data_IF_718396729957
#
_entry.id   IF_718396729957
#
_cell.length_a   1.000
_cell.length_b   1.000
_cell.length_c   1.000
_cell.angle_alpha   90.00
_cell.angle_beta   90.00
_cell.angle_gamma   90.00
#
_symmetry.space_group_name_H-M   'P 1'
#
loop_
_entity.id
_entity.type
_entity.pdbx_description
1 polymer ?
#
# COMPACT_ATOMS: atom_id res chain seq x y z
N UNK A 1 10.89 0.40 -0.14
CA UNK A 1 10.57 -0.86 0.64
C UNK A 1 10.98 -1.48 -0.75
N UNK A 2 9.94 -1.94 -1.65
CA UNK A 2 10.50 -3.03 -2.72
C UNK A 2 11.92 -3.10 -2.95
N UNK A 3 12.70 -2.15 -3.65
CA UNK A 3 14.45 -2.58 -4.13
C UNK A 3 14.96 -2.60 -3.09
N UNK A 4 14.64 -2.24 -1.62
CA UNK A 4 15.51 -2.28 -1.12
C UNK A 4 15.46 -4.02 -0.11
N UNK A 5 14.29 -4.44 -0.34
CA UNK A 5 13.97 -5.65 -0.09
C UNK A 5 15.10 -6.64 -0.98
N UNK A 6 15.10 -6.29 -2.13
CA UNK A 6 15.66 -7.32 -3.30
C UNK A 6 17.84 -7.30 -2.27
N UNK A 7 18.08 -6.40 -1.81
CA UNK A 7 19.83 -5.93 -1.65
C UNK A 7 20.20 -7.35 -0.92
N UNK A 8 19.40 -8.10 0.35
CA UNK A 8 20.04 -9.20 0.95
C UNK A 8 20.22 -10.85 -0.03
N UNK A 9 19.82 -10.42 -0.62
CA UNK A 9 19.86 -11.34 -2.32
C UNK A 9 19.65 -13.00 -1.75
N UNK A 10 18.17 -12.59 -0.61
CA UNK A 10 17.96 -13.93 -0.59
C UNK A 10 16.90 -14.36 -1.52
N UNK A 11 16.47 -15.52 -1.55
CA UNK A 11 15.17 -16.69 -2.38
C UNK A 11 14.25 -15.82 -2.33
N UNK A 12 13.37 -14.92 -1.73
CA UNK A 12 12.28 -14.21 -1.68
C UNK A 12 13.08 -13.27 -2.30
N UNK A 13 14.18 -12.27 -1.89
CA UNK A 13 14.68 -11.05 -2.28
C UNK A 13 14.24 -10.94 -4.45
N UNK A 14 15.09 -12.56 -4.65
CA UNK A 14 15.25 -12.74 -5.82
C UNK A 14 14.30 -13.13 -6.62
N UNK A 15 13.28 -13.90 -6.00
CA UNK A 15 11.35 -14.52 -6.99
C UNK A 15 11.28 -13.28 -6.53
N UNK A 16 10.53 -12.73 -6.07
CA UNK A 16 10.28 -11.80 -5.78
C UNK A 16 10.12 -10.36 -7.26
N UNK A 17 11.97 -10.32 -7.04
CA UNK A 17 12.30 -9.11 -8.15
C UNK A 17 11.63 -9.79 -9.36
N UNK A 18 11.91 -10.78 -10.12
CA UNK A 18 11.93 -11.24 -10.66
C UNK A 18 10.37 -11.27 -11.36
N UNK A 19 9.14 -12.11 -10.14
CA UNK A 19 7.93 -11.29 -10.25
C UNK A 19 7.03 -10.19 -10.48
N UNK A 20 7.47 -9.49 -9.85
CA UNK A 20 7.15 -8.14 -9.47
C UNK A 20 7.55 -7.03 -10.72
N UNK A 21 8.62 -7.10 -11.38
CA UNK A 21 8.87 -6.12 -12.23
C UNK A 21 8.78 -7.04 -13.65
N UNK A 22 8.32 -8.58 -14.03
CA UNK A 22 7.62 -8.94 -14.81
C UNK A 22 6.48 -9.03 -14.95
N UNK A 23 5.31 -8.30 -14.25
CA UNK A 23 4.44 -7.37 -14.26
C UNK A 23 3.99 -6.77 -15.77
N UNK A 24 5.53 -5.87 -15.84
CA UNK A 24 5.66 -4.92 -16.93
C UNK A 24 5.26 -5.75 -18.09
N UNK A 25 5.61 -6.79 -18.40
CA UNK A 25 5.33 -7.29 -19.98
C UNK A 25 4.29 -7.51 -20.32
N UNK A 26 3.10 -7.34 -19.47
CA UNK A 26 1.69 -7.46 -19.84
C UNK A 26 1.22 -6.03 -20.63
N UNK A 27 2.16 -5.23 -20.85
CA UNK A 27 2.09 -3.89 -21.54
C UNK A 27 2.01 -4.41 -23.17
N UNK A 28 1.50 -4.11 -23.83
CA UNK A 28 1.24 -4.88 -24.99
C UNK A 28 2.24 -3.41 -25.62
N UNK A 29 3.13 -4.44 -26.78
CA UNK A 29 4.13 -3.97 -28.07
C UNK A 29 5.29 -3.82 -27.16
N UNK A 30 5.51 -3.09 -26.13
CA UNK A 30 6.46 -2.37 -25.14
C UNK A 30 7.20 -3.38 -24.15
N UNK A 31 6.16 -4.06 -23.27
CA UNK A 31 6.31 -4.58 -22.19
C UNK A 31 7.76 -5.47 -21.61
N UNK A 32 8.13 -6.68 -22.70
CA UNK A 32 9.23 -7.06 -22.54
C UNK A 32 10.85 -6.01 -22.52
N UNK A 33 10.90 -5.41 -23.77
CA UNK A 33 11.75 -4.45 -24.00
C UNK A 33 11.65 -3.54 -22.36
N UNK A 34 10.82 -3.08 -22.00
CA UNK A 34 10.67 -2.93 -20.65
C UNK A 34 11.35 -3.15 -19.83
N UNK A 35 10.93 -4.71 -19.43
CA UNK A 35 11.10 -5.64 -18.33
C UNK A 35 12.90 -5.87 -18.00
N UNK A 36 13.41 -6.20 -19.62
CA UNK A 36 14.69 -6.19 -20.05
C UNK A 36 15.69 -4.95 -19.79
N UNK A 37 15.10 -3.49 -20.35
CA UNK A 37 15.77 -2.41 -19.80
C UNK A 37 15.74 -1.88 -18.06
N UNK A 38 14.80 -2.52 -17.90
CA UNK A 38 15.26 -2.27 -16.00
C UNK A 38 15.98 -3.49 -15.61
N UNK A 39 16.03 -4.54 -16.03
CA UNK A 39 16.64 -5.87 -15.72
C UNK A 39 18.18 -5.57 -15.79
N UNK A 40 18.37 -4.74 -17.43
CA UNK A 40 19.73 -4.58 -17.60
C UNK A 40 20.27 -5.80 -18.45
N UNK A 41 19.56 -6.41 -18.77
CA UNK A 41 19.95 -8.03 -19.66
C UNK A 41 18.63 -8.86 -19.38
N UNK A 42 18.71 -10.18 -19.69
CA UNK A 42 17.36 -10.89 -20.10
C UNK A 42 16.93 -11.36 -18.46
N UNK A 43 17.52 -11.59 -17.57
CA UNK A 43 16.82 -11.99 -16.11
C UNK A 43 17.50 -11.21 -15.05
N UNK A 44 16.82 -10.88 -13.76
CA UNK A 44 17.18 -10.47 -12.51
C UNK A 44 18.72 -10.58 -12.53
N UNK A 45 19.46 -9.80 -12.81
CA UNK A 45 21.11 -10.86 -12.33
C UNK A 45 22.00 -9.20 -11.44
N UNK A 46 22.99 -8.95 -11.51
CA UNK A 46 24.02 -8.40 -10.90
C UNK A 46 23.82 -6.63 -11.47
N UNK A 47 23.40 -6.92 -12.93
CA UNK A 47 23.22 -5.54 -13.05
C UNK A 47 21.67 -4.73 -12.77
N UNK A 48 21.26 -5.69 -12.39
CA UNK A 48 19.64 -5.22 -11.64
C UNK A 48 19.71 -5.17 -9.96
N UNK A 49 20.50 -5.84 -9.53
CA UNK A 49 21.13 -5.69 -8.29
C UNK A 49 21.63 -4.04 -7.87
N UNK A 50 22.83 -3.66 -8.78
CA UNK A 50 23.86 -2.60 -8.64
C UNK A 50 22.81 -1.81 -8.99
N UNK A 51 21.65 -1.38 -9.83
CA UNK A 51 20.81 -0.72 -10.21
C UNK A 51 19.75 -0.10 -9.31
N UNK A 52 19.28 -1.12 -7.83
CA UNK A 52 18.30 -1.36 -6.92
C UNK A 52 19.21 -0.61 -6.25
N UNK A 53 20.53 -0.78 -5.79
CA UNK A 53 21.15 -0.34 -4.57
C UNK A 53 21.06 1.54 -5.18
N UNK A 54 21.33 1.75 -5.90
CA UNK A 54 21.20 3.03 -6.45
C UNK A 54 20.25 3.53 -6.10
N UNK A 55 18.96 3.43 -6.73
CA UNK A 55 17.79 3.64 -6.37
C UNK A 55 17.24 3.93 -4.84
N UNK A 56 17.38 2.45 -4.73
CA UNK A 56 17.12 2.21 -2.83
C UNK A 56 17.92 3.27 -2.37
N UNK A 57 19.19 4.02 -2.65
CA UNK A 57 19.75 4.89 -1.65
C UNK A 57 18.73 6.22 -2.45
N UNK A 58 18.69 6.24 -3.56
CA UNK A 58 18.06 7.71 -4.40
C UNK A 58 16.76 7.93 -3.43
N UNK A 59 15.80 6.85 -3.28
CA UNK A 59 14.42 7.21 -3.45
C UNK A 59 14.21 8.05 -2.13
N UNK A 60 14.38 7.78 -0.73
CA UNK A 60 14.65 8.06 0.49
C UNK A 60 14.82 9.49 -0.09
N UNK A 61 15.89 10.33 -0.30
CA UNK A 61 15.99 11.77 -0.71
C UNK A 61 15.17 12.17 -1.35
N UNK A 62 14.23 11.31 -2.64
CA UNK A 62 13.00 12.33 -2.87
C UNK A 62 12.13 12.20 -2.64
N UNK A 63 11.83 11.25 -1.70
CA UNK A 63 10.47 10.84 -0.92
C UNK A 63 10.69 12.16 0.45
N UNK A 64 11.96 12.74 0.92
CA UNK A 64 12.61 13.74 1.92
C UNK A 64 11.92 14.95 1.30
N UNK A 65 11.88 15.06 -0.17
CA UNK A 65 11.80 16.22 -1.24
C UNK A 65 10.25 16.59 -1.09
N UNK A 66 9.28 15.49 -1.35
CA UNK A 66 8.13 15.46 -1.76
C UNK A 66 7.52 15.69 -0.66
N UNK A 67 8.10 15.24 0.91
CA UNK A 67 7.25 15.73 2.18
C UNK A 67 7.26 17.13 2.32
N UNK A 68 8.62 17.64 2.30
CA UNK A 68 8.71 19.33 2.32
C UNK A 68 7.20 19.82 1.15
N UNK A 69 7.29 19.94 -0.15
CA UNK A 69 6.01 19.70 -0.95
C UNK A 69 4.97 19.42 -0.23
N UNK A 70 4.67 18.38 0.62
CA UNK A 70 3.40 17.96 0.88
C UNK A 70 3.33 19.13 2.40
N UNK A 71 4.11 19.62 3.07
CA UNK A 71 3.77 19.98 4.28
C UNK A 71 3.57 21.59 3.95
N UNK A 72 3.96 21.98 2.98
CA UNK A 72 4.23 23.68 1.84
C UNK A 72 2.88 23.35 2.08
N UNK A 73 1.74 22.54 0.89
CA UNK A 73 0.62 22.71 0.66
C UNK A 73 -0.17 23.00 2.39
N UNK A 74 0.18 21.48 2.74
CA UNK A 74 -0.69 21.61 4.18
C UNK A 74 -0.76 23.08 5.40
N UNK A 75 0.34 23.86 4.92
CA UNK A 75 0.66 25.23 6.10
C UNK A 75 0.12 26.05 4.80
N UNK A 76 -0.58 26.06 3.61
CA UNK A 76 -1.56 27.30 3.22
C UNK A 76 -3.30 26.82 3.46
N UNK A 77 -3.83 25.86 3.97
CA UNK A 77 -4.82 25.54 4.31
C UNK A 77 -4.70 25.34 6.05
N UNK A 78 -3.72 24.88 6.03
CA UNK A 78 -3.87 24.41 7.89
C UNK A 78 -4.49 22.67 7.73
N UNK A 79 -4.02 22.25 8.75
CA UNK A 79 -4.26 21.06 9.48
C UNK A 79 -5.99 20.88 9.13
N UNK A 80 -6.49 19.80 8.82
CA UNK A 80 -8.41 19.31 9.35
C UNK A 80 -8.41 19.41 10.85
N UNK A 81 -9.76 19.29 11.18
CA UNK A 81 -9.78 18.44 12.57
C UNK A 81 -11.30 17.31 12.46
N UNK A 82 -11.35 16.51 13.70
CA UNK A 82 -12.42 15.93 13.69
C UNK A 82 -13.92 16.27 13.21
N UNK A 83 -14.06 17.27 13.39
CA UNK A 83 -15.46 17.82 13.31
C UNK A 83 -15.50 18.17 12.16
N UNK A 84 -14.49 18.60 11.28
CA UNK A 84 -14.28 18.93 9.81
C UNK A 84 -14.40 20.08 9.07
N UNK A 85 -15.15 20.98 10.94
CA UNK A 85 -15.68 22.40 10.54
C UNK A 85 -14.14 23.12 9.75
N UNK A 86 -14.70 24.78 10.03
CA UNK A 86 -13.16 25.98 10.12
C UNK A 86 -12.93 26.24 11.62
N UNK A 87 -11.80 25.69 11.86
CA UNK A 87 -11.26 25.77 13.28
C UNK A 87 -10.56 27.12 13.48
N UNK A 88 -10.92 28.04 12.44
CA UNK A 88 -10.04 29.80 12.67
C UNK A 88 -10.31 30.11 14.26
N UNK A 89 -11.47 29.94 14.81
CA UNK A 89 -12.01 30.49 15.74
C UNK A 89 -11.18 30.00 16.95
N UNK A 90 -10.97 28.80 16.89
CA UNK A 90 -10.12 28.03 17.99
C UNK A 90 -8.59 27.38 17.99
N UNK A 91 -7.83 28.02 17.60
CA UNK A 91 -6.89 27.58 17.08
C UNK A 91 -5.60 27.89 18.72
N UNK A 92 -4.71 27.00 18.31
CA UNK A 92 -3.83 26.93 19.34
C UNK A 92 -2.17 27.01 18.71
N UNK A 93 -1.38 27.47 19.23
CA UNK A 93 -0.03 27.64 18.96
C UNK A 93 0.27 25.92 19.10
N UNK A 94 1.69 25.18 17.64
CA UNK A 94 2.00 23.98 18.03
C UNK A 94 2.80 23.54 18.73
N UNK A 95 3.58 24.45 19.40
CA UNK A 95 4.20 24.44 20.80
C UNK A 95 3.63 25.25 21.86
N UNK A 96 3.12 24.45 23.23
CA UNK A 96 3.77 23.13 23.40
C UNK A 96 2.88 22.56 23.28
N UNK A 97 1.57 22.58 22.82
CA UNK A 97 0.84 21.35 23.08
C UNK A 97 1.13 20.20 21.88
N UNK A 98 1.55 20.67 20.22
CA UNK A 98 1.41 19.25 19.69
C UNK A 98 2.82 18.97 19.59
N UNK A 99 3.72 19.77 19.98
CA UNK A 99 5.21 19.00 20.25
C UNK A 99 5.60 18.34 21.12
N UNK A 100 4.47 18.33 22.83
CA UNK A 100 4.46 17.12 23.76
C UNK A 100 3.56 16.23 23.23
N UNK A 101 2.89 15.89 22.79
CA UNK A 101 1.91 15.00 21.56
C UNK A 101 2.68 14.71 20.56
N UNK A 102 2.91 15.01 20.24
CA UNK A 102 3.95 14.10 19.04
C UNK A 102 4.87 13.29 19.56
N UNK A 103 6.14 14.21 20.88
CA UNK A 103 6.96 13.35 21.44
C UNK A 103 6.70 11.88 22.01
N UNK A 104 5.28 12.02 22.42
CA UNK A 104 4.76 10.98 23.40
C UNK A 104 4.75 9.82 22.83
N UNK A 105 3.84 10.57 21.29
CA UNK A 105 3.73 9.33 20.01
C UNK A 105 4.57 8.73 19.34
N UNK A 106 6.07 9.49 19.58
CA UNK A 106 6.96 9.51 18.93
C UNK A 106 7.86 8.29 20.11
N UNK A 107 7.97 7.72 21.44
CA UNK A 107 8.59 7.48 22.30
C UNK A 107 7.27 6.40 22.15
N UNK A 108 6.45 6.15 21.98
CA UNK A 108 5.60 5.31 22.24
C UNK A 108 5.44 4.16 21.05
N UNK A 109 5.74 4.85 19.53
CA UNK A 109 6.46 4.31 17.99
C UNK A 109 8.00 3.50 18.62
N UNK A 110 8.61 4.54 18.95
CA UNK A 110 10.36 3.79 19.50
C UNK A 110 10.48 2.44 20.70
N UNK A 111 9.40 2.58 21.45
CA UNK A 111 9.22 1.22 22.10
C UNK A 111 8.36 0.18 21.11
N UNK A 112 7.57 -0.02 20.75
CA UNK A 112 7.00 -0.78 19.83
C UNK A 112 7.84 -1.55 18.80
N UNK A 113 8.49 -0.68 18.26
CA UNK A 113 9.81 -1.18 17.43
C UNK A 113 10.91 -1.51 17.91
N UNK A 114 11.37 -1.17 19.13
CA UNK A 114 12.59 -1.92 19.66
C UNK A 114 12.26 -3.01 20.38
N UNK A 115 10.53 -3.32 20.64
CA UNK A 115 10.01 -4.32 21.82
C UNK A 115 10.03 -5.49 19.96
N UNK A 116 10.05 -5.74 18.75
CA UNK A 116 9.61 -6.18 17.69
C UNK A 116 10.97 -6.64 16.97
N UNK A 117 12.28 -5.28 16.86
CA UNK A 117 13.92 -5.44 16.86
C UNK A 117 14.28 -6.13 17.73
N UNK A 118 14.54 -6.33 18.93
CA UNK A 118 14.90 -6.92 19.97
C UNK A 118 14.29 -8.25 20.97
N UNK A 119 13.28 -8.52 20.57
CA UNK A 119 12.78 -9.79 21.44
C UNK A 119 12.03 -10.79 20.01
N UNK A 120 11.70 -9.95 18.98
CA UNK A 120 11.44 -11.10 17.80
C UNK A 120 11.45 -10.40 16.41
N UNK A 121 12.71 -10.43 16.19
CA UNK A 121 13.22 -9.21 15.08
C UNK A 121 12.41 -10.21 13.97
N UNK A 122 12.75 -12.03 13.56
CA UNK A 122 11.97 -11.98 12.42
C UNK A 122 10.45 -12.79 12.30
N UNK A 123 9.84 -11.97 13.10
CA UNK A 123 8.15 -12.13 13.86
C UNK A 123 7.25 -11.51 11.65
N UNK A 124 8.10 -10.57 11.04
CA UNK A 124 7.55 -10.14 10.09
C UNK A 124 8.00 -10.63 8.64
N UNK A 125 9.36 -11.58 9.04
CA UNK A 125 10.03 -11.75 7.90
C UNK A 125 9.81 -12.86 7.25
N UNK A 126 10.14 -13.37 5.51
CA UNK A 126 10.02 -14.71 5.29
C UNK A 126 11.15 -15.43 5.54
N UNK A 127 11.59 -16.48 6.41
CA UNK A 127 12.59 -17.50 6.61
C UNK A 127 13.06 -17.89 5.38
N UNK A 128 12.34 -17.80 4.17
CA UNK A 128 13.53 -18.35 3.09
C UNK A 128 14.05 -17.06 2.47
N UNK A 129 13.92 -15.92 2.99
CA UNK A 129 15.33 -14.60 2.37
C UNK A 129 16.27 -15.23 3.99
N UNK A 130 16.32 -16.03 4.30
CA UNK A 130 17.72 -16.62 4.78
C UNK A 130 18.74 -17.72 4.02
N UNK A 131 17.89 -17.93 3.03
CA UNK A 131 19.13 -18.88 1.95
C UNK A 131 19.17 -17.64 0.67
N UNK A 132 20.33 -18.01 0.66
CA UNK A 132 20.98 -17.27 -0.75
C UNK A 132 20.37 -17.68 -1.95
N UNK A 133 20.22 -16.34 -2.72
CA UNK A 133 19.12 -16.49 -3.97
C UNK A 133 19.59 -17.59 -5.38
N UNK A 134 19.33 -18.54 -5.53
CA UNK A 134 18.76 -19.43 -6.49
C UNK A 134 17.96 -19.63 -7.88
N UNK A 135 18.50 -18.87 -8.63
CA UNK A 135 17.78 -18.69 -10.00
C UNK A 135 17.08 -20.10 -10.29
N UNK A 136 17.90 -21.24 -9.82
CA UNK A 136 17.41 -23.20 -10.51
C UNK A 136 16.30 -23.52 -9.27
N UNK A 137 15.67 -23.03 -8.55
CA UNK A 137 15.18 -23.17 -7.15
C UNK A 137 14.23 -22.77 -6.76
N UNK A 138 12.69 -22.27 -7.31
CA UNK A 138 11.50 -21.56 -6.71
C UNK A 138 11.39 -22.08 -5.71
N UNK A 139 11.10 -21.07 -4.39
CA UNK A 139 10.07 -21.18 -3.14
C UNK A 139 8.65 -21.82 -3.62
N UNK A 140 8.29 -23.04 -2.72
CA UNK A 140 6.97 -23.37 -2.95
C UNK A 140 5.72 -22.20 -2.59
N UNK A 141 6.11 -20.91 -1.91
CA UNK A 141 4.92 -20.17 -2.16
C UNK A 141 5.96 -18.91 -1.83
N UNK A 142 6.20 -18.12 -3.47
CA UNK A 142 6.27 -16.60 -3.46
C UNK A 142 5.58 -15.62 -3.38
N UNK A 143 5.88 -14.71 -2.32
CA UNK A 143 5.18 -13.81 -1.96
C UNK A 143 5.28 -12.47 -1.48
N UNK A 144 5.20 -11.18 -1.79
CA UNK A 144 5.62 -10.17 -1.37
C UNK A 144 5.60 -9.93 0.32
N UNK A 145 6.33 -9.02 1.29
CA UNK A 145 6.61 -8.45 2.49
C UNK A 145 4.94 -7.99 2.58
N UNK A 146 4.39 -8.38 3.92
CA UNK A 146 3.14 -8.52 4.58
C UNK A 146 2.04 -6.97 4.51
N UNK A 147 3.07 -6.00 3.83
CA UNK A 147 2.38 -4.39 3.96
C UNK A 147 2.04 -4.48 2.03
N UNK A 148 2.10 -5.18 1.19
CA UNK A 148 1.84 -5.52 -0.01
C UNK A 148 1.15 -6.30 -0.54
N UNK A 149 0.71 -7.51 0.68
CA UNK A 149 -0.48 -8.69 0.32
C UNK A 149 -1.61 -8.18 0.31
N UNK A 150 -2.02 -6.91 0.60
CA UNK A 150 -3.87 -6.67 0.13
C UNK A 150 -3.96 -6.24 -1.32
N UNK A 151 -2.54 -5.71 -2.58
CA UNK A 151 -2.68 -5.92 -3.86
C UNK A 151 -2.54 -6.65 -4.20
N UNK A 152 -1.73 -7.51 -3.85
CA UNK A 152 -1.06 -8.69 -4.11
C UNK A 152 -2.48 -9.58 -4.38
N UNK A 153 -3.15 -9.73 -3.40
CA UNK A 153 -4.53 -10.31 -3.22
C UNK A 153 -5.11 -9.84 -4.42
N UNK A 154 -5.59 -8.52 -4.97
CA UNK A 154 -6.12 -8.13 -5.70
C UNK A 154 -5.41 -8.68 -7.33
N UNK A 155 -4.26 -8.11 -7.15
CA UNK A 155 -3.54 -8.91 -8.74
C UNK A 155 -3.82 -10.41 -9.29
N UNK A 156 -3.97 -11.05 -8.04
CA UNK A 156 -4.37 -12.30 -8.36
C UNK A 156 -5.74 -13.10 -8.57
N UNK A 157 -6.44 -12.30 -7.63
CA UNK A 157 -7.97 -12.37 -8.25
C UNK A 157 -8.16 -12.31 -9.51
N UNK A 158 -7.93 -11.52 -10.24
CA UNK A 158 -7.83 -11.75 -11.85
C UNK A 158 -7.64 -12.75 -12.59
N UNK A 159 -8.35 -13.49 -13.42
CA UNK A 159 -7.83 -14.70 -14.16
C UNK A 159 -7.35 -13.97 -15.61
N UNK A 160 -6.38 -13.04 -15.66
CA UNK A 160 -5.81 -12.39 -16.71
C UNK A 160 -4.39 -11.66 -16.61
N UNK A 161 -3.34 -11.24 -16.82
CA UNK A 161 -2.14 -10.91 -16.90
C UNK A 161 -2.33 -9.56 -17.08
N UNK A 162 -2.89 -8.73 -17.84
CA UNK A 162 -2.84 -7.25 -18.23
C UNK A 162 -4.23 -7.20 -17.13
N UNK A 163 -5.24 -7.67 -17.14
CA UNK A 163 -6.27 -6.90 -16.10
C UNK A 163 -5.91 -7.07 -14.77
N UNK A 164 -5.15 -8.24 -14.26
CA UNK A 164 -4.52 -8.31 -12.92
C UNK A 164 -3.22 -6.94 -12.27
N UNK A 165 -2.83 -6.94 -13.64
CA UNK A 165 -1.84 -5.55 -13.61
C UNK A 165 -2.96 -4.28 -13.44
N UNK A 166 -4.13 -3.85 -14.37
CA UNK A 166 -4.55 -2.85 -13.93
C UNK A 166 -4.97 -2.44 -13.05
N UNK A 167 -5.84 -3.82 -12.36
CA UNK A 167 -6.26 -3.82 -10.76
C UNK A 167 -5.41 -3.01 -9.64
N UNK A 168 -3.96 -4.54 -9.71
CA UNK A 168 -3.10 -3.75 -8.73
C UNK A 168 -2.57 -2.47 -8.72
N UNK A 169 -2.44 -1.47 -10.07
CA UNK A 169 -1.97 0.33 -10.06
C UNK A 169 -3.70 0.65 -9.31
N UNK A 170 -4.87 0.12 -10.08
CA UNK A 170 -5.95 0.82 -9.56
C UNK A 170 -5.82 0.81 -7.95
N UNK A 171 -5.96 -0.71 -7.58
CA UNK A 171 -6.05 -0.03 -6.02
C UNK A 171 -5.08 0.36 -5.35
N UNK A 172 -4.03 1.29 -5.81
CA UNK A 172 -3.50 2.44 -4.93
C UNK A 172 -3.95 3.58 -5.78
N UNK A 173 -3.85 3.89 -7.02
CA UNK A 173 -4.51 4.91 -8.09
C UNK A 173 -6.40 5.20 -7.50
N UNK A 174 -6.80 4.17 -7.14
CA UNK A 174 -8.26 4.83 -6.75
C UNK A 174 -8.30 6.07 -5.14
N UNK A 175 -7.01 5.89 -4.64
CA UNK A 175 -7.15 7.39 -3.75
C UNK A 175 -6.89 8.51 -4.43
N UNK A 176 -5.98 8.61 -5.75
CA UNK A 176 -6.82 9.72 -6.46
C UNK A 176 -8.07 10.53 -6.88
N UNK A 177 -8.77 9.43 -6.99
CA UNK A 177 -10.18 9.75 -7.30
C UNK A 177 -11.08 9.83 -6.27
N UNK A 178 -10.63 9.61 -5.21
CA UNK A 178 -11.51 9.92 -3.51
C UNK A 178 -11.74 11.04 -3.64
N UNK A 179 -11.40 12.41 -4.00
CA UNK A 179 -11.52 13.45 -3.77
C UNK A 179 -12.79 14.14 -4.59
N UNK A 180 -12.46 13.75 -5.91
CA UNK A 180 -14.19 13.94 -6.94
C UNK A 180 -14.85 12.63 -6.61
N UNK A 181 -15.27 11.68 -5.69
CA UNK A 181 -16.28 10.95 -5.26
C UNK A 181 -17.11 11.37 -3.91
N UNK A 182 -16.51 12.81 -3.61
CA UNK A 182 -17.52 13.06 -2.00
C UNK A 182 -18.74 13.71 -2.46
N UNK A 183 -19.67 13.22 -2.33
CA UNK A 183 -20.86 13.51 -2.71
C UNK A 183 -21.72 14.00 -0.96
N UNK A 184 -21.32 13.65 -0.13
CA UNK A 184 -21.81 14.46 1.34
C UNK A 184 -21.46 16.04 1.20
N UNK A 185 -22.26 17.13 1.99
CA UNK A 185 -22.18 18.37 2.39
C UNK A 185 -21.17 18.27 3.40
N UNK A 186 -21.08 17.65 4.35
CA UNK A 186 -20.38 16.93 5.48
C UNK A 186 -19.01 16.51 5.37
N UNK A 187 -17.81 17.52 5.49
CA UNK A 187 -16.57 16.96 5.27
C UNK A 187 -15.89 16.27 5.86
N UNK A 188 -16.34 15.39 7.00
CA UNK A 188 -15.90 14.41 7.91
C UNK A 188 -16.89 13.19 8.10
N UNK A 189 -16.61 12.04 8.75
CA UNK A 189 -17.42 10.99 8.97
C UNK A 189 -17.78 11.15 10.06
N UNK A 190 -17.57 11.74 10.94
CA UNK A 190 -18.06 11.86 12.56
C UNK A 190 -19.35 12.06 12.77
N UNK A 191 -19.97 12.46 11.58
CA UNK A 191 -22.06 12.96 11.82
C UNK A 191 -22.53 11.87 11.13
N UNK A 192 -21.71 10.91 10.04
CA UNK A 192 -22.19 9.98 9.11
C UNK A 192 -21.99 8.72 9.21
N UNK A 193 -22.74 8.29 10.20
CA UNK A 193 -23.07 6.29 10.68
C UNK A 193 -22.99 5.83 9.18
N UNK A 194 -24.00 5.71 8.24
CA UNK A 194 -23.80 4.82 7.25
C UNK A 194 -22.41 4.74 6.66
N UNK A 195 -21.57 5.95 6.26
CA UNK A 195 -20.52 6.09 5.77
C UNK A 195 -19.24 5.83 6.62
N UNK A 196 -19.50 5.75 8.16
CA UNK A 196 -18.48 5.14 9.22
C UNK A 196 -18.54 3.89 9.14
N UNK A 197 -19.89 2.99 9.23
CA UNK A 197 -19.97 1.62 8.87
C UNK A 197 -19.32 1.46 7.20
N UNK A 198 -19.50 1.95 6.33
CA UNK A 198 -18.73 1.69 5.05
C UNK A 198 -16.94 1.67 5.47
N UNK A 199 -16.10 2.38 6.21
CA UNK A 199 -15.06 3.03 6.09
C UNK A 199 -14.89 1.76 7.38
N UNK A 200 -15.62 0.99 8.02
CA UNK A 200 -14.88 0.62 9.14
C UNK A 200 -15.12 -1.13 7.82
N UNK A 201 -15.92 -1.55 7.21
CA UNK A 201 -15.92 -2.44 6.35
C UNK A 201 -14.98 -2.68 5.65
N UNK A 202 -14.50 -1.21 5.14
CA UNK A 202 -13.48 -1.21 4.00
C UNK A 202 -11.84 -1.53 4.67
N UNK A 203 -12.09 -1.06 6.22
CA UNK A 203 -10.27 -1.67 6.72
C UNK A 203 -10.37 -3.11 6.98
N UNK A 204 -11.84 -3.26 7.44
CA UNK A 204 -11.39 -5.53 7.47
C UNK A 204 -11.27 -5.57 6.05
N UNK A 205 -11.80 -5.15 4.91
CA UNK A 205 -11.62 -5.93 3.66
C UNK A 205 -10.08 -5.93 3.48
N UNK A 206 -9.49 -4.47 3.76
CA UNK A 206 -7.93 -4.61 3.61
C UNK A 206 -7.33 -5.78 4.16
N UNK A 207 -8.24 -5.68 5.57
CA UNK A 207 -7.51 -6.94 6.18
C UNK A 207 -7.67 -8.52 6.05
N UNK A 208 -8.56 -8.52 5.26
CA UNK A 208 -8.93 -9.52 4.33
C UNK A 208 -8.23 -9.72 3.67
N UNK A 209 -7.95 -9.09 2.14
CA UNK A 209 -7.31 -9.11 1.36
C UNK A 209 -5.73 -9.39 1.58
N UNK A 210 -5.50 -8.64 3.11
CA UNK A 210 -3.43 -9.10 3.53
C UNK A 210 -3.56 -10.35 3.66
N UNK A 211 -4.61 -11.13 4.06
CA UNK A 211 -4.54 -12.49 4.69
C UNK A 211 -4.75 -13.09 3.69
N UNK A 212 -5.83 -13.17 2.41
CA UNK A 212 -5.65 -13.72 1.27
C UNK A 212 -4.86 -13.61 0.78
N UNK A 213 -3.81 -12.65 0.77
CA UNK A 213 -2.74 -12.48 0.12
C UNK A 213 -1.53 -12.99 0.48
N UNK A 214 -1.49 -13.73 1.47
CA UNK A 214 -0.42 -14.67 2.38
C UNK A 214 -0.82 -16.39 2.24
N UNK A 215 -2.40 -16.16 1.69
CA UNK A 215 -2.45 -17.54 1.52
C UNK A 215 -2.72 -18.28 0.16
N UNK A 216 -2.10 -19.95 -0.13
CA UNK A 216 -2.18 -20.34 -0.82
C UNK A 216 -3.45 -20.31 -2.46
N UNK A 217 -2.90 -20.29 -3.99
CA UNK A 217 -4.31 -19.65 -5.10
C UNK A 217 -4.75 -21.50 -4.68
N UNK A 218 -5.73 -21.49 -3.98
CA UNK A 218 -6.61 -23.01 -3.68
C UNK A 218 -7.96 -22.67 -3.44
N UNK A 219 -8.88 -23.38 -3.20
CA UNK A 219 -10.40 -22.84 -2.52
C UNK A 219 -10.30 -23.34 -1.32
N UNK A 220 -10.98 -22.58 -0.46
CA UNK A 220 -12.09 -21.48 -1.10
C UNK A 220 -11.01 -19.92 -0.93
N UNK A 221 -9.76 -19.84 -0.99
CA UNK A 221 -9.47 -18.62 -0.86
C UNK A 221 -9.06 -18.26 -1.92
N UNK A 222 -9.26 -18.38 -3.31
CA UNK A 222 -9.83 -17.74 -4.90
C UNK A 222 -10.85 -17.14 -4.44
N UNK A 223 -12.34 -17.83 -4.21
CA UNK A 223 -13.54 -16.65 -4.02
C UNK A 223 -13.38 -16.06 -3.35
N UNK A 224 -12.98 -16.00 -1.75
CA UNK A 224 -12.90 -14.97 -0.94
C UNK A 224 -12.12 -13.77 -1.33
N UNK A 225 -10.75 -13.97 -2.38
CA UNK A 225 -10.04 -13.08 -2.80
C UNK A 225 -10.61 -12.15 -3.98
N UNK A 226 -11.33 -12.77 -5.01
CA UNK A 226 -12.43 -12.21 -5.83
C UNK A 226 -13.61 -11.21 -4.91
N UNK A 227 -14.23 -11.91 -3.70
CA UNK A 227 -15.55 -11.22 -3.37
C UNK A 227 -14.64 -10.03 -2.37
N UNK A 228 -13.83 -10.21 -1.88
CA UNK A 228 -12.89 -9.15 -0.97
C UNK A 228 -12.63 -7.67 -2.38
N UNK A 229 -11.85 -8.53 -3.32
CA UNK A 229 -11.45 -7.58 -4.71
C UNK A 229 -12.84 -6.84 -5.63
N UNK A 230 -13.63 -7.22 -5.28
CA UNK A 230 -14.49 -6.87 -6.17
C UNK A 230 -15.19 -5.77 -4.89
N UNK A 231 -15.64 -6.08 -3.77
CA UNK A 231 -16.25 -4.98 -3.13
C UNK A 231 -15.34 -4.12 -2.27
N UNK A 232 -13.88 -4.13 -2.51
CA UNK A 232 -12.96 -2.93 -2.27
C UNK A 232 -13.04 -1.83 -3.08
N UNK A 233 -13.32 -2.01 -4.76
CA UNK A 233 -13.26 -1.11 -5.51
C UNK A 233 -14.60 -0.70 -5.50
N UNK A 234 -15.72 -1.95 -4.70
CA UNK A 234 -17.30 -1.12 -4.94
C UNK A 234 -17.71 -0.14 -3.85
N UNK A 235 -16.83 -0.13 -2.87
CA UNK A 235 -16.54 0.51 -2.07
C UNK A 235 -16.53 1.69 -2.04
N UNK A 236 -15.02 2.02 -2.69
CA UNK A 236 -14.59 3.15 -3.13
C UNK A 236 -15.68 4.19 -4.06
N UNK A 237 -15.84 3.76 -5.34
CA UNK A 237 -16.56 4.07 -6.26
C UNK A 237 -17.86 4.16 -6.28
N UNK A 238 -18.89 3.23 -5.85
CA UNK A 238 -20.35 3.29 -5.79
C UNK A 238 -20.73 3.51 -4.02
N UNK A 239 -20.20 2.41 -3.34
CA UNK A 239 -20.84 2.53 -2.17
C UNK A 239 -20.44 4.46 -1.01
N UNK A 240 -19.56 4.82 -1.30
CA UNK A 240 -19.26 6.01 -0.41
C UNK A 240 -19.98 7.02 -1.04
N UNK A 241 -19.77 7.33 -2.56
CA UNK A 241 -20.41 8.34 -2.91
C UNK A 241 -22.26 7.96 -2.93
N UNK A 242 -22.69 6.78 -2.95
CA UNK A 242 -24.02 6.56 -2.70
C UNK A 242 -24.26 7.16 -1.09
N UNK A 243 -23.38 6.53 -0.31
CA UNK A 243 -24.21 6.73 1.27
C UNK A 243 -24.06 8.33 1.36
N UNK A 244 -23.00 8.62 0.87
CA UNK A 244 -22.93 10.70 1.23
C UNK A 244 -24.43 11.15 0.94
N UNK A 245 -24.64 10.58 -0.34
CA UNK A 245 -25.80 11.61 -0.98
C UNK A 245 -27.13 11.31 -0.55
N UNK A 246 -27.53 9.68 0.33
CA UNK A 246 -28.31 9.19 1.21
C UNK A 246 -27.91 9.73 2.39
N UNK A 247 -27.04 9.91 2.76
CA UNK A 247 -27.17 10.89 4.17
C UNK A 247 -27.48 12.47 3.78
N UNK A 248 -26.88 13.29 2.94
CA UNK A 248 -27.79 14.30 2.21
C UNK A 248 -29.32 14.43 2.48
N UNK A 249 -29.94 13.20 2.25
CA UNK A 249 -31.02 13.55 2.47
C UNK A 249 -31.91 13.24 3.50
N UNK A 250 -31.36 12.45 4.47
CA UNK A 250 -32.00 11.92 5.65
C UNK A 250 -31.75 13.20 6.63
N UNK A 251 -30.94 14.32 6.09
CA UNK A 251 -30.95 15.58 6.84
C UNK A 251 -31.82 16.99 6.01
#
# INVERSE_FOLDING_TARGET
AFVGYVLPWGQMSFWGATVITNLLSAVPYVGNALVQWIWGGFSVDNATLTRFFAFHFLFPFVIAGATMVHLLFLHHTGSNNPLGLNSAGDKIPFHPYFSYKDLLGFVALLVALATIALFTPNLLGDPDNFTPANPLVTPPHIKPEWYFLFAYAILRSIPDKLGGVLALLASILVLLVVPFLHTCKLRSLTFRPLSQLLFWTLVANVAILTWIGGMPVEDPYIIIGQIASASYFSIFLIFFPLAGWLENKAL
#
